data_IF_115302108627
#
_entry.id   IF_115302108627
#
_cell.length_a   1.000
_cell.length_b   1.000
_cell.length_c   1.000
_cell.angle_alpha   90.00
_cell.angle_beta   90.00
_cell.angle_gamma   90.00
#
_symmetry.space_group_name_H-M   'P 1'
#
loop_
_entity.id
_entity.type
_entity.pdbx_description
1 polymer ?
#
# COMPACT_ATOMS: atom_id res chain seq x y z
N UNK A 1 4.16 -24.30 23.33
CA UNK A 1 3.85 -23.21 23.35
C UNK A 1 3.86 -22.94 21.54
N UNK A 2 3.12 -22.81 20.72
CA UNK A 2 2.96 -22.47 19.17
C UNK A 2 2.72 -21.29 18.49
N UNK A 3 4.06 -20.34 18.31
CA UNK A 3 4.37 -19.25 17.98
C UNK A 3 2.89 -19.41 16.69
N UNK A 4 1.98 -18.42 16.77
CA UNK A 4 1.13 -18.06 15.88
C UNK A 4 1.83 -17.02 15.38
N UNK A 5 2.30 -17.65 14.08
CA UNK A 5 3.02 -17.14 12.72
C UNK A 5 1.97 -16.74 12.06
N UNK A 6 1.58 -16.02 11.68
CA UNK A 6 0.29 -15.53 10.88
C UNK A 6 0.28 -15.78 9.53
N UNK A 7 0.09 -17.12 8.95
CA UNK A 7 0.47 -16.97 7.59
C UNK A 7 -0.63 -16.14 7.13
N UNK A 8 0.09 -14.93 6.32
CA UNK A 8 -0.45 -14.11 5.39
C UNK A 8 -0.91 -15.10 4.45
N UNK A 9 -1.55 -16.22 4.19
CA UNK A 9 -2.09 -17.52 3.67
C UNK A 9 -3.45 -17.25 2.85
N UNK A 10 -3.21 -16.62 1.55
CA UNK A 10 -4.17 -16.85 0.42
C UNK A 10 -5.56 -15.71 1.23
N UNK A 11 -5.37 -14.65 0.81
CA UNK A 11 -6.33 -13.93 -0.16
C UNK A 11 -5.63 -12.65 -0.74
N UNK A 12 -6.23 -12.84 -2.07
CA UNK A 12 -5.84 -11.57 -3.45
C UNK A 12 -6.74 -10.58 -3.05
N UNK A 13 -7.75 -10.13 -2.23
CA UNK A 13 -8.67 -9.58 -1.47
C UNK A 13 -8.65 -8.57 -0.44
N UNK A 14 -8.04 -9.59 0.48
CA UNK A 14 -7.09 -8.58 1.96
C UNK A 14 -6.30 -7.71 1.55
N UNK A 15 -6.33 -6.26 1.57
CA UNK A 15 -5.65 -5.42 1.59
C UNK A 15 -5.60 -4.69 2.68
N UNK A 16 -4.72 -4.21 3.10
CA UNK A 16 -4.99 -3.01 4.32
C UNK A 16 -4.71 -1.66 3.59
N UNK A 17 -6.36 -1.07 3.56
CA UNK A 17 -6.27 0.41 3.20
C UNK A 17 -6.18 1.30 4.08
N UNK A 18 -5.98 2.78 3.59
CA UNK A 18 -6.08 3.58 4.58
C UNK A 18 -5.89 4.92 3.21
N UNK A 19 -7.28 5.64 4.09
CA UNK A 19 -7.34 6.91 3.35
C UNK A 19 -6.14 8.10 3.60
N UNK A 20 -5.15 8.40 2.87
CA UNK A 20 -4.16 9.04 2.83
C UNK A 20 -4.02 10.46 2.19
N UNK A 21 -5.12 10.61 1.87
CA UNK A 21 -5.30 12.62 1.75
C UNK A 21 -6.99 12.40 1.27
N UNK A 22 -8.11 13.41 1.75
CA UNK A 22 -9.14 13.47 1.13
C UNK A 22 -9.39 13.08 -0.35
N UNK A 23 -10.38 11.91 -0.87
CA UNK A 23 -10.26 11.62 -2.17
C UNK A 23 -8.91 10.40 -2.48
N UNK A 24 -8.37 10.26 -1.51
CA UNK A 24 -7.29 8.98 -1.94
C UNK A 24 -7.10 8.25 -0.70
N UNK A 25 -7.23 6.97 -1.67
CA UNK A 25 -7.14 5.67 -0.73
C UNK A 25 -5.73 4.87 -1.24
N UNK A 26 -4.96 4.51 -0.31
CA UNK A 26 -3.82 3.38 -0.86
C UNK A 26 -4.08 2.38 -0.10
N UNK A 27 -4.30 1.08 -0.91
CA UNK A 27 -4.23 -0.41 -0.26
C UNK A 27 -2.66 -1.00 -0.84
N UNK A 28 -2.47 -1.53 0.52
CA UNK A 28 -1.39 -2.49 1.19
C UNK A 28 -1.20 -3.97 0.43
N UNK A 29 -0.76 -4.81 -0.08
CA UNK A 29 -0.75 -5.96 0.09
C UNK A 29 1.08 -6.27 0.14
N UNK A 30 1.62 -6.72 1.33
CA UNK A 30 2.76 -7.01 1.86
C UNK A 30 2.99 -8.58 0.66
N UNK A 31 4.14 -8.79 0.83
CA UNK A 31 4.69 -10.41 0.45
C UNK A 31 5.42 -10.98 1.83
N UNK A 32 5.09 -12.05 1.47
CA UNK A 32 5.70 -13.05 2.54
C UNK A 32 7.47 -12.55 3.12
N UNK A 33 7.98 -12.42 3.64
CA UNK A 33 9.46 -12.37 3.55
C UNK A 33 10.01 -13.67 3.05
N UNK A 34 9.77 -14.35 3.16
CA UNK A 34 10.49 -15.99 2.58
C UNK A 34 10.00 -16.33 1.22
N UNK A 35 9.10 -14.83 0.19
CA UNK A 35 8.55 -15.60 -1.08
C UNK A 35 10.04 -15.15 -2.36
N UNK A 36 9.80 -16.09 -2.91
CA UNK A 36 10.58 -15.97 -4.01
C UNK A 36 10.91 -14.43 -4.42
N UNK A 37 10.16 -13.67 -5.03
CA UNK A 37 9.85 -11.98 -5.15
C UNK A 37 10.95 -11.12 -3.56
N UNK A 38 10.67 -11.72 -2.86
CA UNK A 38 11.04 -10.63 -1.47
C UNK A 38 12.57 -10.87 -2.06
N UNK A 39 12.92 -12.22 -1.52
CA UNK A 39 14.35 -12.82 -1.56
C UNK A 39 15.20 -12.88 -3.18
N UNK A 40 14.28 -12.97 -4.23
CA UNK A 40 15.06 -13.02 -5.85
C UNK A 40 14.86 -11.85 -6.51
N UNK A 41 13.77 -10.84 -5.74
CA UNK A 41 13.91 -9.49 -6.59
C UNK A 41 13.81 -8.64 -5.79
N UNK A 42 13.96 -8.28 -4.41
CA UNK A 42 13.30 -7.84 -3.39
C UNK A 42 12.09 -7.05 -3.44
N UNK A 43 10.89 -7.59 -4.37
CA UNK A 43 9.69 -7.28 -3.79
C UNK A 43 9.11 -7.63 -3.21
N UNK A 44 8.85 -6.67 -1.65
CA UNK A 44 8.03 -6.67 -0.30
C UNK A 44 6.45 -6.56 -0.64
N UNK A 45 5.84 -5.80 -1.59
CA UNK A 45 4.57 -6.03 -1.76
C UNK A 45 3.99 -5.14 -3.25
N UNK A 46 2.91 -4.73 -3.23
CA UNK A 46 2.04 -3.68 -4.05
C UNK A 46 1.11 -3.22 -3.36
N UNK A 47 1.17 -1.73 -3.70
CA UNK A 47 0.04 -0.88 -3.57
C UNK A 47 -0.88 -1.10 -4.83
N UNK A 48 -2.07 -0.16 -4.41
CA UNK A 48 -3.02 0.23 -5.43
C UNK A 48 -3.66 2.11 -4.32
N UNK A 49 -3.74 2.48 -5.59
CA UNK A 49 -3.94 3.99 -5.30
C UNK A 49 -5.42 3.95 -5.89
N UNK A 50 -6.54 4.32 -5.04
CA UNK A 50 -7.98 4.57 -5.46
C UNK A 50 -8.09 6.57 -5.49
N UNK A 51 -8.02 7.17 -6.69
CA UNK A 51 -8.13 8.33 -6.76
C UNK A 51 -9.86 8.55 -6.78
N UNK A 52 -10.72 9.46 -5.91
CA UNK A 52 -11.86 9.72 -6.19
C UNK A 52 -11.89 11.23 -7.32
N UNK A 53 -12.39 11.09 -8.50
CA UNK A 53 -12.44 11.74 -9.45
C UNK A 53 -13.96 12.21 -9.96
N UNK A 54 -13.98 13.35 -10.40
CA UNK A 54 -15.38 14.17 -10.49
C UNK A 54 -15.77 13.50 -11.58
N UNK A 55 -14.87 12.33 -12.67
CA UNK A 55 -15.45 11.32 -13.33
C UNK A 55 -15.40 10.24 -12.86
N UNK A 56 -15.47 9.89 -11.65
CA UNK A 56 -15.71 8.42 -10.71
C UNK A 56 -14.30 8.22 -10.31
N UNK A 57 -14.32 7.06 -9.80
CA UNK A 57 -13.12 5.84 -8.96
C UNK A 57 -12.15 5.91 -10.11
N UNK A 58 -10.74 6.32 -9.81
CA UNK A 58 -9.88 5.34 -11.06
C UNK A 58 -9.15 5.03 -9.88
N UNK A 59 -8.43 3.87 -10.12
CA UNK A 59 -8.15 2.50 -9.20
C UNK A 59 -6.59 2.87 -10.47
N UNK A 60 -5.68 2.65 -9.62
CA UNK A 60 -3.78 2.60 -10.19
C UNK A 60 -3.91 1.34 -9.37
N UNK A 61 -3.08 -0.06 -10.45
CA UNK A 61 -3.19 -1.30 -9.15
C UNK A 61 -1.45 -1.70 -9.47
N UNK A 62 -0.95 -2.37 -9.45
CA UNK A 62 0.42 -2.85 -9.76
C UNK A 62 1.91 -1.99 -9.62
N UNK A 63 1.69 -1.25 -8.48
CA UNK A 63 2.85 -0.22 -7.90
C UNK A 63 3.40 -1.26 -7.27
N UNK A 64 4.89 -1.15 -7.09
CA UNK A 64 5.01 -2.36 -6.35
C UNK A 64 6.42 -1.57 -5.45
N UNK A 65 6.08 -2.04 -4.05
CA UNK A 65 7.59 -1.75 -3.25
C UNK A 65 8.29 -2.59 -3.14
N UNK A 66 9.84 -1.84 -3.41
CA UNK A 66 11.21 -2.91 -3.79
C UNK A 66 12.22 -2.17 -2.38
N UNK A 67 12.90 -3.06 -1.97
CA UNK A 67 14.44 -3.06 -0.92
C UNK A 67 15.44 -2.39 -2.09
N UNK A 68 16.12 -1.37 -1.51
CA UNK A 68 17.04 -0.97 -2.72
C UNK A 68 18.19 -1.20 -1.75
N UNK A 69 19.35 -2.19 -2.40
CA UNK A 69 20.52 -2.58 -1.43
C UNK A 69 21.59 -1.52 -1.22
N UNK A 70 21.38 -1.02 -2.43
CA UNK A 70 22.46 0.65 -2.46
C UNK A 70 21.94 1.74 -1.43
N UNK A 71 20.21 1.96 -1.12
CA UNK A 71 20.30 2.91 -0.54
C UNK A 71 19.89 2.55 1.15
N UNK A 72 20.07 1.06 0.92
CA UNK A 72 19.51 0.78 2.83
C UNK A 72 17.96 1.37 2.81
N UNK A 73 17.08 1.33 1.55
CA UNK A 73 15.51 1.90 1.99
C UNK A 73 14.96 1.49 0.68
N UNK A 74 13.18 1.13 0.88
CA UNK A 74 12.52 0.85 0.37
C UNK A 74 11.89 2.28 -0.53
N UNK A 75 11.84 1.43 -1.89
CA UNK A 75 10.65 2.62 -3.06
C UNK A 75 9.93 1.89 -3.60
N UNK A 76 9.19 3.04 -3.73
CA UNK A 76 7.75 2.81 -5.24
C UNK A 76 8.56 3.07 -6.64
N UNK A 77 7.74 1.57 -7.38
CA UNK A 77 8.04 1.78 -8.56
C UNK A 77 6.45 1.54 -8.94
N UNK A 78 6.00 3.05 -9.88
CA UNK A 78 4.98 2.68 -10.80
C UNK A 78 4.88 1.62 -11.67
N UNK A 79 4.28 1.96 -12.01
CA UNK A 79 3.32 0.28 -13.44
C UNK A 79 4.31 1.36 -14.60
N UNK A 80 4.87 0.05 -15.06
CA UNK A 80 5.61 0.10 -16.32
C UNK A 80 4.82 -0.90 -17.67
N UNK A 81 5.39 -0.63 -18.27
CA UNK A 81 5.20 -1.20 -19.74
C UNK A 81 7.07 -1.10 -20.41
N UNK A 82 6.96 -2.30 -20.77
CA UNK A 82 8.18 -2.46 -21.83
C UNK A 82 7.65 -2.18 -22.89
N UNK A 83 8.38 -1.24 -23.91
CA UNK A 83 8.19 -0.48 -24.90
C UNK A 83 8.46 -1.73 -25.94
N UNK A 84 9.23 -2.69 -26.29
CA UNK A 84 9.79 -3.44 -27.00
C UNK A 84 11.49 -2.68 -27.51
N UNK A 85 11.33 -1.70 -26.98
CA UNK A 85 12.89 -0.83 -27.83
C UNK A 85 13.74 -1.48 -26.98
N UNK A 86 14.92 -1.26 -27.47
CA UNK A 86 16.40 -1.18 -26.44
C UNK A 86 16.95 0.13 -26.39
N UNK A 87 16.98 0.45 -25.31
CA UNK A 87 18.12 1.80 -25.22
C UNK A 87 19.49 1.96 -25.58
N UNK A 88 20.30 2.55 -25.92
CA UNK A 88 21.47 2.86 -26.35
C UNK A 88 22.67 2.40 -25.14
N UNK A 89 22.15 1.99 -23.76
CA UNK A 89 22.76 1.43 -22.75
C UNK A 89 22.89 -0.22 -22.70
N UNK A 90 21.59 -1.03 -23.69
CA UNK A 90 21.42 -2.19 -23.88
C UNK A 90 20.27 -3.10 -22.66
N UNK A 91 20.05 -1.79 -22.20
CA UNK A 91 18.57 -2.42 -21.04
C UNK A 91 17.32 -2.19 -21.90
N UNK A 92 16.66 -2.77 -21.81
CA UNK A 92 15.05 -2.60 -22.44
C UNK A 92 13.96 -1.50 -21.96
N UNK A 93 13.91 -0.52 -22.88
CA UNK A 93 13.16 0.61 -22.63
C UNK A 93 11.66 0.29 -21.73
N UNK A 94 11.61 0.92 -21.01
CA UNK A 94 10.13 1.03 -19.95
C UNK A 94 9.73 1.78 -19.68
N UNK A 95 8.47 2.54 -19.87
CA UNK A 95 7.68 3.81 -19.86
C UNK A 95 6.61 3.65 -18.77
N UNK A 96 6.21 4.81 -17.92
CA UNK A 96 4.79 4.17 -17.39
C UNK A 96 3.84 4.53 -18.12
N UNK A 97 3.15 3.22 -17.33
CA UNK A 97 1.64 3.96 -17.60
C UNK A 97 0.62 4.30 -17.12
N UNK A 98 0.94 4.14 -15.77
CA UNK A 98 0.47 5.64 -14.42
C UNK A 98 0.56 5.94 -13.84
N UNK A 99 0.39 6.82 -13.36
CA UNK A 99 1.10 7.47 -12.02
C UNK A 99 0.64 9.17 -11.96
N UNK A 100 0.76 10.20 -11.59
CA UNK A 100 1.58 11.60 -11.28
C UNK A 100 1.90 11.63 -12.14
N UNK A 101 1.59 12.68 -13.63
CA UNK A 101 3.00 13.37 -14.02
C UNK A 101 4.09 14.40 -13.78
N UNK A 102 3.28 14.59 -12.73
CA UNK A 102 3.75 15.94 -11.89
C UNK A 102 4.96 15.27 -10.67
N UNK A 103 6.19 15.96 -10.53
CA UNK A 103 7.50 14.94 -9.73
C UNK A 103 7.39 14.81 -9.03
N UNK A 104 6.40 16.11 -8.27
CA UNK A 104 6.24 16.29 -7.12
C UNK A 104 5.41 15.72 -5.54
N UNK A 105 4.31 15.72 -6.65
CA UNK A 105 2.96 15.09 -6.69
C UNK A 105 3.18 13.25 -6.31
N UNK A 106 4.29 13.15 -7.41
CA UNK A 106 4.59 11.66 -7.87
C UNK A 106 5.41 11.10 -6.18
N UNK A 107 5.72 12.26 -6.13
CA UNK A 107 6.92 12.35 -4.64
C UNK A 107 6.59 12.30 -3.52
N UNK A 108 5.01 13.00 -3.14
CA UNK A 108 4.25 12.54 -2.29
C UNK A 108 3.76 11.32 -2.22
N UNK A 109 3.19 10.94 -3.37
CA UNK A 109 1.96 9.77 -2.65
C UNK A 109 3.31 8.62 -2.53
N UNK A 110 4.30 8.92 -3.13
CA UNK A 110 5.51 7.38 -3.26
C UNK A 110 6.05 7.25 -2.02
N UNK A 111 6.10 8.87 -1.27
CA UNK A 111 6.02 8.99 0.18
C UNK A 111 5.04 7.73 1.11
N UNK A 112 4.10 8.75 0.93
CA UNK A 112 2.62 7.97 1.94
C UNK A 112 2.35 6.64 1.58
N UNK A 113 2.83 6.07 0.39
CA UNK A 113 2.55 4.69 0.09
C UNK A 113 3.77 3.68 1.40
N UNK A 114 5.16 4.58 1.03
CA UNK A 114 6.01 3.78 1.82
C UNK A 114 5.71 3.77 3.39
N UNK A 115 4.72 5.48 3.75
CA UNK A 115 5.34 5.61 4.92
C UNK A 115 3.80 4.18 5.45
N UNK A 116 3.05 3.99 4.98
CA UNK A 116 1.71 3.35 5.02
C UNK A 116 2.16 1.71 5.17
N UNK A 117 3.44 1.45 3.98
CA UNK A 117 3.77 0.24 4.37
C UNK A 117 4.61 -0.19 5.43
N UNK A 118 5.50 0.90 5.68
CA UNK A 118 6.03 0.92 6.74
C UNK A 118 5.70 0.58 8.58
N UNK A 119 4.26 0.94 7.89
CA UNK A 119 3.51 1.12 9.47
C UNK A 119 2.83 -0.52 9.50
N UNK A 120 2.40 -0.78 8.29
CA UNK A 120 1.82 -2.42 8.34
C UNK A 120 3.02 -3.62 8.67
N UNK A 121 4.69 -2.91 8.27
CA UNK A 121 5.43 -4.32 8.04
C UNK A 121 5.57 -3.82 9.63
N UNK A 122 5.84 -3.07 10.31
CA UNK A 122 6.04 -2.85 11.66
C UNK A 122 5.35 -3.45 12.76
N UNK A 123 3.67 -2.84 12.15
CA UNK A 123 2.18 -4.15 12.86
C UNK A 123 2.99 -5.72 12.49
N UNK A 124 3.36 -5.90 11.71
CA UNK A 124 3.15 -7.30 10.92
C UNK A 124 4.70 -7.64 11.88
N UNK A 125 5.28 -7.31 12.04
CA UNK A 125 6.83 -7.57 12.96
C UNK A 125 6.39 -7.71 14.66
N UNK A 126 5.77 -6.97 15.00
CA UNK A 126 5.03 -6.81 15.89
C UNK A 126 3.83 -7.90 16.17
N UNK A 127 3.07 -8.46 15.41
CA UNK A 127 1.70 -9.38 15.75
C UNK A 127 0.80 -8.55 15.68
N UNK A 128 0.76 -7.79 15.51
CA UNK A 128 -0.52 -6.50 16.09
C UNK A 128 -0.96 -5.74 14.72
N UNK A 129 -1.28 -6.36 14.00
CA UNK A 129 -1.69 -6.12 12.23
C UNK A 129 -3.22 -5.88 12.47
N UNK A 130 -3.68 -4.69 12.56
CA UNK A 130 -5.39 -4.32 12.53
C UNK A 130 -5.36 -3.68 13.90
N UNK A 131 -4.35 -4.04 15.46
CA UNK A 131 -5.11 -3.60 16.66
C UNK A 131 -4.84 -2.37 16.42
N UNK A 132 -4.06 -1.72 15.49
CA UNK A 132 -3.86 0.07 15.68
C UNK A 132 -5.24 0.69 15.67
N UNK A 133 -6.06 0.21 14.73
CA UNK A 133 -7.12 1.40 14.86
C UNK A 133 -8.16 0.47 15.55
N UNK A 134 -8.09 -0.94 16.80
CA UNK A 134 -8.87 -1.21 17.32
C UNK A 134 -9.58 -0.37 18.38
N UNK A 135 -9.09 0.13 19.44
CA UNK A 135 -9.27 0.79 20.17
C UNK A 135 -9.97 2.38 19.72
N UNK A 136 -9.45 2.84 18.77
CA UNK A 136 -10.49 3.68 17.72
C UNK A 136 -11.80 3.30 16.95
N UNK A 137 -11.98 2.42 16.63
CA UNK A 137 -12.84 2.07 16.37
C UNK A 137 -13.68 1.42 17.64
N UNK A 138 -13.33 1.17 18.50
CA UNK A 138 -13.87 1.06 19.81
C UNK A 138 -15.17 1.84 20.52
N UNK A 139 -13.45 3.18 20.41
CA UNK A 139 -14.41 4.39 21.16
C UNK A 139 -14.95 5.13 19.76
N UNK A 140 -14.73 5.07 18.37
CA UNK A 140 -16.13 5.81 18.08
C UNK A 140 -17.60 4.66 17.92
N UNK A 141 -17.42 3.29 18.12
CA UNK A 141 -18.26 2.65 18.23
C UNK A 141 -19.23 2.91 20.17
N UNK A 142 -18.43 3.33 20.56
CA UNK A 142 -19.21 4.01 21.88
C UNK A 142 -19.40 5.03 22.06
N UNK A 143 -19.07 5.66 20.96
CA UNK A 143 -19.32 7.43 21.12
C UNK A 143 -20.79 7.13 19.86
N UNK A 144 -20.72 6.49 18.84
CA UNK A 144 -22.23 6.17 18.42
C UNK A 144 -22.93 5.82 19.34
N UNK A 145 -22.94 4.84 19.98
CA UNK A 145 -23.68 4.05 20.69
C UNK A 145 -24.35 5.12 21.85
N UNK A 146 -23.36 6.02 22.80
CA UNK A 146 -23.94 7.01 22.95
C UNK A 146 -24.61 8.63 22.94
N UNK A 147 -24.33 8.53 21.72
CA UNK A 147 -25.36 9.59 20.50
C UNK A 147 -26.42 9.29 19.76
N UNK A 148 -26.74 8.00 20.59
CA UNK A 148 -27.82 7.06 20.13
C UNK A 148 -29.58 8.42 19.88
N UNK A 149 -30.40 8.43 18.79
CA UNK A 149 -30.82 9.42 18.51
C UNK A 149 -32.15 10.35 19.58
N UNK A 150 -31.32 11.47 19.22
CA UNK A 150 -32.41 12.73 20.12
C UNK A 150 -33.30 12.43 19.07
N UNK A 151 -34.78 11.78 20.38
CA UNK A 151 -35.71 11.43 20.12
C UNK A 151 -36.16 13.27 19.88
N UNK A 152 -36.86 13.24 18.60
CA UNK A 152 -37.39 14.10 18.02
C UNK A 152 -38.93 13.90 18.43
N UNK A 153 -38.95 14.66 19.68
CA UNK A 153 -40.39 15.30 20.27
C UNK A 153 -40.99 16.15 19.51
#
# INVERSE_FOLDING_TARGET
MSEKTYQISRDSHNRLCAQVVEGITVGIKMHSPTSPRVLDRGEHGYAVVDVETPLGPLRIRDIKIFWSQRREDFFVRWPQWETGLIRRDGHRERLDVAGPWDQATRRDFSERILALFRQIKAEAELGTIGRSHREDLEKLKSKLESDGPAAEA
#
